data_IF_105573499765
#
_entry.id   IF_105573499765
#
_cell.length_a   1.000
_cell.length_b   1.000
_cell.length_c   1.000
_cell.angle_alpha   90.00
_cell.angle_beta   90.00
_cell.angle_gamma   90.00
#
_symmetry.space_group_name_H-M   'P 1'
#
loop_
_entity.id
_entity.type
_entity.pdbx_description
1 polymer ?
#
# COMPACT_ATOMS: atom_id res chain seq x y z
N UNK A 1 -2.20 7.60 2.19
CA UNK A 1 -2.68 8.35 1.60
C UNK A 1 -3.02 8.64 0.02
N UNK A 2 -4.55 8.34 -0.34
CA UNK A 2 -4.53 8.36 -1.61
C UNK A 2 -5.69 9.62 -1.34
N UNK A 3 -5.09 10.25 -2.69
CA UNK A 3 -5.69 11.66 -2.91
C UNK A 3 -6.16 11.34 -4.00
N UNK A 4 -6.70 10.71 -4.29
CA UNK A 4 -7.86 10.69 -5.45
C UNK A 4 -9.56 12.01 -6.07
N UNK A 5 -9.12 12.16 -6.96
CA UNK A 5 -9.91 13.53 -7.05
C UNK A 5 -11.11 12.57 -8.48
N UNK A 6 -11.97 12.26 -8.37
CA UNK A 6 -13.00 11.85 -9.21
C UNK A 6 -14.05 12.60 -9.30
N UNK A 7 -13.87 12.87 -10.93
CA UNK A 7 -15.15 13.72 -11.77
C UNK A 7 -15.90 12.59 -12.34
N UNK A 8 -17.13 13.23 -12.24
CA UNK A 8 -18.22 12.51 -11.87
C UNK A 8 -18.96 12.19 -13.18
N UNK A 9 -18.81 10.84 -13.73
CA UNK A 9 -20.30 10.17 -14.31
C UNK A 9 -20.34 8.47 -14.21
N UNK A 10 -21.48 8.65 -14.49
CA UNK A 10 -22.20 6.92 -14.43
C UNK A 10 -22.59 5.91 -13.24
N UNK A 11 -24.03 6.07 -13.17
CA UNK A 11 -24.65 5.52 -12.25
C UNK A 11 -24.17 3.86 -11.26
N UNK A 12 -23.60 3.21 -11.94
CA UNK A 12 -23.23 2.12 -11.68
C UNK A 12 -21.78 1.87 -10.85
N UNK A 13 -20.74 2.95 -10.97
CA UNK A 13 -19.75 3.60 -10.36
C UNK A 13 -20.13 4.17 -8.73
N UNK A 14 -21.13 4.77 -8.55
CA UNK A 14 -21.50 4.85 -7.54
C UNK A 14 -21.98 3.71 -6.55
N UNK A 15 -22.64 2.43 -6.73
CA UNK A 15 -22.58 1.81 -5.83
C UNK A 15 -21.36 0.44 -5.56
N UNK A 16 -20.15 0.68 -6.32
CA UNK A 16 -19.36 0.10 -6.26
C UNK A 16 -18.21 0.91 -5.41
N UNK A 17 -18.63 2.28 -5.66
CA UNK A 17 -18.10 3.44 -4.43
C UNK A 17 -19.01 3.31 -3.18
N UNK A 18 -19.78 3.25 -3.13
CA UNK A 18 -20.32 3.25 -1.60
C UNK A 18 -20.22 2.00 -0.96
N UNK A 19 -19.82 0.64 -1.51
CA UNK A 19 -19.24 -0.46 -1.43
C UNK A 19 -18.07 -0.58 -0.81
N UNK A 20 -17.35 0.34 -1.37
CA UNK A 20 -15.60 0.02 -1.13
C UNK A 20 -15.93 1.07 0.08
N UNK A 21 -16.32 2.30 0.07
CA UNK A 21 -16.35 3.06 1.27
C UNK A 21 -16.91 2.63 2.60
N UNK A 22 -18.00 1.86 2.64
CA UNK A 22 -18.75 1.41 3.58
C UNK A 22 -18.19 0.21 4.21
N UNK A 23 -17.40 -1.13 3.46
CA UNK A 23 -16.30 -2.20 3.74
C UNK A 23 -14.92 -1.44 4.29
N UNK A 24 -14.41 -0.32 4.22
CA UNK A 24 -13.21 -0.08 4.38
C UNK A 24 -13.54 1.20 5.68
N UNK A 25 -14.49 1.19 6.29
CA UNK A 25 -14.55 2.27 7.47
C UNK A 25 -14.47 3.74 7.49
N UNK A 26 -14.48 4.32 6.18
CA UNK A 26 -14.01 5.38 5.55
C UNK A 26 -15.12 6.53 5.90
N UNK A 27 -14.82 7.32 6.76
CA UNK A 27 -16.14 8.80 6.85
C UNK A 27 -15.65 10.10 5.60
N UNK A 28 -16.94 10.34 5.59
CA UNK A 28 -16.60 11.44 4.53
C UNK A 28 -16.43 13.19 5.29
N UNK A 29 -15.48 13.72 5.16
CA UNK A 29 -15.20 14.68 6.27
C UNK A 29 -15.54 15.84 5.38
N UNK A 30 -15.67 16.10 3.99
CA UNK A 30 -15.73 17.16 4.02
C UNK A 30 -17.31 17.75 3.63
N UNK A 31 -17.56 18.50 4.88
CA UNK A 31 -18.98 19.15 4.28
C UNK A 31 -19.42 21.04 4.21
N UNK A 32 -18.01 21.29 3.21
CA UNK A 32 -17.99 22.66 2.70
C UNK A 32 -19.25 22.60 1.46
N UNK A 33 -19.96 23.33 1.46
CA UNK A 33 -20.89 23.87 0.43
C UNK A 33 -20.50 24.90 -0.76
N UNK A 34 -20.44 24.56 -1.53
CA UNK A 34 -20.28 25.79 -2.77
C UNK A 34 -21.08 27.07 -2.71
N UNK A 35 -21.43 28.04 -3.49
CA UNK A 35 -22.06 29.08 -3.74
C UNK A 35 -23.67 28.17 -3.94
N UNK A 36 -23.47 27.16 -4.56
CA UNK A 36 -25.05 26.22 -5.24
C UNK A 36 -25.12 25.56 -4.08
N UNK A 37 -25.11 25.07 -3.03
CA UNK A 37 -25.10 24.61 -1.92
C UNK A 37 -24.82 22.62 -2.16
N UNK A 38 -23.69 22.66 -3.10
CA UNK A 38 -23.27 21.36 -3.21
C UNK A 38 -21.83 21.19 -2.86
N UNK A 39 -21.96 20.16 -2.21
CA UNK A 39 -20.08 19.55 -1.90
C UNK A 39 -19.72 19.15 -3.26
N UNK A 40 -18.79 19.33 -3.83
CA UNK A 40 -17.82 18.84 -5.44
C UNK A 40 -17.04 17.83 -4.65
N UNK A 41 -16.07 18.01 -3.73
CA UNK A 41 -15.19 17.55 -3.48
C UNK A 41 -15.17 16.17 -2.44
N UNK A 42 -14.99 15.21 -2.61
CA UNK A 42 -15.48 13.50 -1.58
C UNK A 42 -13.38 13.98 -0.97
N UNK A 43 -13.45 13.89 0.28
CA UNK A 43 -12.72 13.93 1.03
C UNK A 43 -13.01 12.94 2.28
N UNK A 44 -12.63 11.54 1.93
CA UNK A 44 -12.67 9.84 2.85
C UNK A 44 -11.72 10.07 3.93
N UNK A 45 -11.94 9.20 5.12
CA UNK A 45 -10.69 8.98 6.06
C UNK A 45 -11.22 8.47 7.17
N UNK A 46 -10.39 7.57 7.83
CA UNK A 46 -10.83 6.86 8.56
C UNK A 46 -10.19 7.33 9.93
N UNK A 47 -9.04 8.49 9.88
CA UNK A 47 -8.64 9.13 11.32
C UNK A 47 -9.06 9.74 12.51
N UNK A 48 -9.33 9.66 13.16
CA UNK A 48 -10.30 9.92 14.40
C UNK A 48 -10.63 11.45 14.83
N UNK A 49 -8.97 11.84 14.57
CA UNK A 49 -8.65 13.63 14.70
C UNK A 49 -8.59 14.08 13.08
N UNK A 50 -9.24 14.04 12.28
CA UNK A 50 -8.86 14.33 10.93
C UNK A 50 -10.18 15.68 11.00
N UNK A 51 -9.96 16.95 10.52
CA UNK A 51 -10.96 17.76 10.44
C UNK A 51 -10.82 18.12 8.76
N UNK A 52 -11.60 18.89 8.27
CA UNK A 52 -11.85 19.57 7.04
C UNK A 52 -12.85 20.94 7.09
N UNK A 53 -12.18 22.04 6.58
CA UNK A 53 -13.08 23.34 6.61
C UNK A 53 -12.50 23.82 5.36
N UNK A 54 -13.54 24.72 5.21
CA UNK A 54 -12.94 26.04 4.04
C UNK A 54 -12.10 26.75 4.24
N UNK A 55 -10.65 27.12 3.80
CA UNK A 55 -9.57 27.61 3.97
C UNK A 55 -9.47 28.90 4.10
N UNK A 56 -8.99 29.35 4.78
CA UNK A 56 -9.15 30.67 5.51
C UNK A 56 -8.04 31.77 4.91
N UNK A 57 -6.86 30.90 4.94
CA UNK A 57 -5.70 31.39 4.31
C UNK A 57 -5.29 30.99 2.71
N UNK A 58 -6.11 31.60 1.72
CA UNK A 58 -5.66 30.53 0.29
C UNK A 58 -4.77 31.93 -0.37
N UNK A 59 -3.98 30.82 -0.85
CA UNK A 59 -2.55 31.45 -1.35
C UNK A 59 -2.78 31.75 -3.08
N UNK A 60 -4.67 31.66 -3.29
CA UNK A 60 -4.70 31.45 -4.95
C UNK A 60 -6.15 32.27 -4.90
N UNK A 61 -6.96 33.08 -5.21
CA UNK A 61 -7.85 33.90 -5.56
C UNK A 61 -9.03 32.36 -5.28
N UNK A 62 -10.44 32.35 -4.41
CA UNK A 62 -11.21 31.69 -4.38
C UNK A 62 -11.87 31.69 -5.33
N UNK A 63 -12.23 30.35 -5.75
CA UNK A 63 -13.59 30.26 -6.92
C UNK A 63 -14.89 29.72 -5.92
N UNK A 64 -16.11 30.93 -5.90
CA UNK A 64 -17.22 30.50 -5.54
C UNK A 64 -18.13 28.86 -5.85
N UNK A 65 -17.10 28.23 -6.90
CA UNK A 65 -18.05 27.16 -7.83
C UNK A 65 -17.35 25.89 -6.33
N UNK A 66 -16.10 26.30 -6.74
CA UNK A 66 -14.77 25.60 -6.04
C UNK A 66 -14.59 25.80 -4.61
N UNK A 67 -14.90 26.06 -3.44
CA UNK A 67 -14.06 26.66 -1.85
C UNK A 67 -12.76 25.87 -1.81
N UNK A 68 -11.82 26.37 -1.95
CA UNK A 68 -10.61 25.91 -1.09
C UNK A 68 -10.83 24.88 0.37
N UNK A 69 -10.20 23.93 0.20
CA UNK A 69 -10.52 23.18 1.47
C UNK A 69 -9.14 23.10 2.30
N UNK A 70 -9.32 22.90 3.26
CA UNK A 70 -8.08 22.52 4.47
C UNK A 70 -8.30 21.60 5.28
N UNK A 71 -7.21 20.39 5.41
CA UNK A 71 -7.95 19.13 6.21
C UNK A 71 -6.63 19.45 6.77
N UNK A 72 -7.02 19.46 7.93
CA UNK A 72 -6.20 19.17 9.65
C UNK A 72 -6.52 18.00 10.10
N UNK A 73 -4.89 17.36 10.29
CA UNK A 73 -4.84 16.10 10.50
C UNK A 73 -3.91 16.25 11.50
N UNK A 74 -4.32 15.58 13.16
CA UNK A 74 -3.67 15.30 14.30
C UNK A 74 -3.26 13.68 14.06
N UNK A 75 -1.67 14.19 13.72
CA UNK A 75 -0.99 13.04 13.94
C UNK A 75 -0.61 13.03 15.01
N UNK A 76 -1.07 11.23 16.14
CA UNK A 76 -0.58 11.27 17.44
C UNK A 76 0.32 10.52 16.91
N UNK A 77 2.02 10.68 17.96
CA UNK A 77 2.95 10.78 17.42
C UNK A 77 3.38 8.77 17.39
N UNK A 78 3.97 9.09 16.07
CA UNK A 78 4.15 7.68 15.67
C UNK A 78 5.41 6.75 16.78
N UNK A 79 4.88 6.30 16.73
CA UNK A 79 5.80 5.09 18.09
C UNK A 79 7.02 5.38 16.96
N UNK A 80 8.33 5.66 17.38
CA UNK A 80 9.78 5.21 16.64
C UNK A 80 9.46 4.14 15.99
N UNK A 81 9.73 4.06 14.95
CA UNK A 81 9.52 3.45 13.56
C UNK A 81 10.89 2.43 14.25
N UNK A 82 11.48 1.47 15.14
CA UNK A 82 12.00 0.53 15.34
C UNK A 82 12.56 -0.44 13.83
N UNK A 83 13.27 0.72 13.17
CA UNK A 83 14.42 0.39 12.17
C UNK A 83 14.42 -1.20 12.93
N UNK A 84 13.73 -2.00 12.45
CA UNK A 84 14.72 -3.06 12.83
C UNK A 84 16.26 -3.67 11.97
N UNK A 85 17.18 -2.39 12.77
CA UNK A 85 18.26 -2.70 12.22
C UNK A 85 19.41 -4.16 11.87
N UNK A 86 18.43 -5.35 12.25
CA UNK A 86 18.56 -6.92 11.71
C UNK A 86 18.00 -6.85 10.18
N UNK A 87 17.29 -6.12 9.32
CA UNK A 87 16.79 -6.57 8.15
C UNK A 87 17.81 -6.69 7.22
N UNK A 88 19.41 -7.46 7.29
CA UNK A 88 20.33 -7.84 6.77
C UNK A 88 19.12 -8.07 5.21
N UNK A 89 19.48 -6.81 4.15
CA UNK A 89 18.90 -6.83 2.70
C UNK A 89 19.88 -8.17 2.17
N UNK A 90 18.83 -8.60 1.18
CA UNK A 90 20.28 -10.02 0.22
C UNK A 90 20.55 -8.99 -1.10
N UNK A 91 21.95 -9.12 -1.50
CA UNK A 91 22.39 -8.76 -2.28
C UNK A 91 22.15 -9.54 -3.62
N UNK A 92 20.82 -9.64 -5.11
CA UNK A 92 20.66 -10.37 -5.47
C UNK A 92 21.93 -9.86 -7.10
N UNK A 93 22.57 -8.59 -6.88
CA UNK A 93 23.46 -8.56 -7.92
C UNK A 93 24.59 -9.26 -7.64
N UNK A 94 25.15 -9.69 -6.52
CA UNK A 94 26.35 -10.73 -6.47
C UNK A 94 25.54 -12.26 -5.53
N UNK A 95 24.98 -12.07 -6.33
CA UNK A 95 24.23 -13.94 -6.16
C UNK A 95 24.66 -15.19 -7.33
N UNK A 96 25.15 -15.97 -7.24
CA UNK A 96 25.23 -17.33 -7.68
C UNK A 96 24.21 -17.96 -8.38
N UNK A 97 23.75 -17.10 -9.85
CA UNK A 97 22.79 -17.79 -10.39
C UNK A 97 22.99 -18.86 -11.23
N UNK A 98 24.48 -19.46 -11.42
CA UNK A 98 24.40 -20.98 -11.75
C UNK A 98 24.50 -21.56 -10.53
N UNK A 99 24.60 -21.84 -9.52
CA UNK A 99 24.20 -22.31 -8.51
C UNK A 99 22.61 -22.67 -7.87
N UNK A 100 22.19 -21.40 -8.42
CA UNK A 100 20.86 -21.07 -8.18
C UNK A 100 20.01 -22.38 -8.90
N UNK A 101 20.54 -21.87 -10.36
CA UNK A 101 19.93 -22.73 -11.20
C UNK A 101 20.37 -24.27 -11.15
N UNK A 102 21.25 -24.82 -11.18
CA UNK A 102 21.26 -26.05 -10.27
C UNK A 102 20.79 -26.51 -9.38
N UNK A 103 20.41 -25.97 -8.15
CA UNK A 103 19.60 -26.23 -7.01
C UNK A 103 18.22 -26.15 -7.66
N UNK A 104 18.15 -25.69 -8.48
CA UNK A 104 16.43 -25.54 -9.08
C UNK A 104 16.19 -26.47 -9.34
N UNK A 105 16.99 -26.65 -10.83
CA UNK A 105 17.07 -28.15 -11.65
C UNK A 105 16.99 -29.57 -10.95
N UNK A 106 17.63 -29.44 -10.10
CA UNK A 106 17.84 -30.75 -9.19
C UNK A 106 16.46 -31.05 -8.06
N UNK A 107 15.97 -30.22 -7.65
CA UNK A 107 14.34 -30.75 -7.26
C UNK A 107 13.89 -31.55 -7.76
N UNK A 108 13.28 -32.58 -7.23
CA UNK A 108 12.04 -33.07 -7.94
C UNK A 108 10.86 -32.55 -7.26
N UNK A 109 10.15 -32.11 -7.75
CA UNK A 109 8.91 -31.46 -7.79
C UNK A 109 7.65 -31.91 -7.57
N UNK A 110 8.10 -33.51 -8.36
CA UNK A 110 6.99 -34.38 -8.32
C UNK A 110 6.82 -35.15 -7.26
N UNK A 111 8.19 -35.45 -6.44
CA UNK A 111 8.02 -36.13 -5.09
C UNK A 111 7.68 -35.27 -3.89
N UNK A 112 8.05 -34.10 -4.42
CA UNK A 112 8.08 -32.45 -3.16
C UNK A 112 6.87 -32.02 -2.84
N UNK A 113 5.94 -32.74 -4.06
CA UNK A 113 4.35 -31.75 -4.13
C UNK A 113 3.54 -33.25 -4.21
N UNK A 114 4.14 -34.43 -4.01
CA UNK A 114 2.69 -35.45 -3.94
C UNK A 114 2.28 -35.43 -2.89
N UNK A 115 2.74 -35.00 -1.59
CA UNK A 115 1.65 -35.24 -0.43
C UNK A 115 0.63 -33.91 -0.05
N UNK A 116 0.89 -33.06 -1.13
CA UNK A 116 -0.07 -31.89 -1.26
C UNK A 116 -1.34 -32.03 -2.00
N UNK A 117 -2.88 -31.59 -1.21
CA UNK A 117 -3.86 -31.58 -1.14
C UNK A 117 -4.37 -30.98 -1.66
N UNK A 118 -3.79 -29.28 -1.87
CA UNK A 118 -4.28 -28.19 -1.96
C UNK A 118 -2.98 -26.74 -2.40
N UNK A 119 -3.24 -25.93 -3.32
CA UNK A 119 -2.68 -24.91 -4.08
C UNK A 119 -1.48 -24.26 -3.01
N UNK A 120 -2.32 -24.05 -1.60
CA UNK A 120 -1.42 -23.13 -0.76
C UNK A 120 -0.63 -24.00 -0.04
N UNK A 121 -0.88 -25.02 -0.02
CA UNK A 121 0.44 -25.66 0.59
C UNK A 121 1.18 -26.40 -0.17
N UNK A 122 1.37 -26.41 -1.67
CA UNK A 122 1.97 -26.64 -2.40
C UNK A 122 2.80 -24.89 -2.99
N UNK A 123 2.40 -23.90 -2.82
CA UNK A 123 2.88 -22.57 -2.78
C UNK A 123 3.82 -22.21 -2.04
N UNK A 124 2.94 -22.79 -0.49
CA UNK A 124 4.08 -22.71 0.65
C UNK A 124 5.47 -23.30 0.73
N UNK A 125 4.99 -24.83 0.16
CA UNK A 125 6.16 -25.47 0.00
C UNK A 125 7.55 -25.26 -1.28
N UNK A 126 6.80 -24.46 -2.08
CA UNK A 126 7.66 -23.80 -3.24
C UNK A 126 8.13 -22.81 -2.55
N UNK A 127 7.52 -21.77 -1.91
CA UNK A 127 8.50 -20.48 -1.72
C UNK A 127 9.30 -21.02 -0.31
N UNK A 128 9.30 -22.20 0.84
CA UNK A 128 10.21 -22.62 1.06
C UNK A 128 11.45 -22.92 0.82
N UNK A 129 11.68 -23.98 -0.06
CA UNK A 129 12.86 -24.53 -1.01
C UNK A 129 13.26 -23.36 -1.69
N UNK A 130 12.21 -22.25 -2.57
CA UNK A 130 13.27 -20.94 -3.07
C UNK A 130 13.83 -20.14 -2.00
N UNK A 131 13.43 -19.77 -0.70
CA UNK A 131 14.08 -18.70 0.02
C UNK A 131 15.32 -19.80 0.97
N UNK A 132 15.03 -21.07 1.15
CA UNK A 132 16.29 -21.96 1.37
C UNK A 132 17.70 -21.71 0.50
N UNK A 133 17.28 -21.72 -0.98
CA UNK A 133 18.24 -21.81 -2.13
C UNK A 133 18.91 -20.28 -2.11
N UNK A 134 17.68 -19.12 -1.90
CA UNK A 134 18.07 -17.79 -2.12
C UNK A 134 18.93 -17.71 -0.42
N UNK A 135 18.61 -18.19 0.71
CA UNK A 135 19.53 -17.78 1.78
C UNK A 135 21.20 -18.25 1.91
N UNK A 136 20.71 -19.79 0.84
CA UNK A 136 22.17 -20.19 0.50
C UNK A 136 22.96 -19.52 -0.38
N UNK A 137 22.57 -19.01 -1.77
CA UNK A 137 23.38 -18.88 -2.62
C UNK A 137 23.40 -17.28 -2.97
N UNK A 138 22.35 -16.59 -2.21
CA UNK A 138 22.53 -14.63 -2.43
C UNK A 138 23.11 -14.11 -0.78
N UNK A 139 24.53 -13.78 -1.10
CA UNK A 139 24.94 -13.27 0.48
C UNK A 139 24.60 -11.80 0.70
N UNK A 140 24.31 -11.44 1.68
CA UNK A 140 23.70 -10.18 2.13
C UNK A 140 24.51 -9.22 2.14
N UNK A 141 23.71 -8.07 1.71
CA UNK A 141 24.31 -6.74 1.70
C UNK A 141 25.48 -6.24 3.34
N UNK A 142 26.18 -5.74 3.08
CA UNK A 142 26.83 -4.89 4.62
C UNK A 142 25.86 -3.88 4.91
N UNK A 143 25.92 -3.45 5.92
CA UNK A 143 25.49 -2.13 6.41
C UNK A 143 26.56 -1.10 6.17
N UNK A 144 25.94 -0.33 4.60
CA UNK A 144 26.50 0.89 4.11
C UNK A 144 27.25 0.44 2.69
N UNK A 145 26.85 -0.32 2.48
CA UNK A 145 27.17 -0.40 1.11
C UNK A 145 25.63 0.54 -0.13
N UNK A 146 26.26 1.68 -0.51
CA UNK A 146 25.63 1.93 -1.29
C UNK A 146 26.44 1.45 -3.08
N UNK A 147 25.19 1.71 -3.93
CA UNK A 147 25.42 1.12 -5.14
C UNK A 147 26.80 2.06 -5.51
#
# INVERSE_FOLDING_TARGET
>A
MLIGVWLQETSVRAWVSFCVIFVANFNQLNHVTNIRQKILDLVLSDLPYCTVSAAQDSLTKIDPLHPNLEANISIVDSKDLNINSNNRKLNYYKADYEAIRGALSGIDWNSELAECTNVNSMVSIFYAKLNEIINKYVPHKKSGERH
#
